data_IF_270007800200
#
_entry.id   IF_270007800200
#
_cell.length_a   1.000
_cell.length_b   1.000
_cell.length_c   1.000
_cell.angle_alpha   90.00
_cell.angle_beta   90.00
_cell.angle_gamma   90.00
#
_symmetry.space_group_name_H-M   'P 1'
#
loop_
_entity.id
_entity.type
_entity.pdbx_description
1 polymer ?
#
# COMPACT_ATOMS: atom_id res chain seq x y z
N UNK A 1 -48.60 49.16 29.09
CA UNK A 1 -48.67 49.32 27.83
C UNK A 1 -47.74 48.96 26.99
N UNK A 2 -46.92 47.62 26.66
CA UNK A 2 -47.55 46.46 26.84
C UNK A 2 -46.83 45.07 27.06
N UNK A 3 -46.77 44.10 27.63
CA UNK A 3 -46.62 42.90 27.13
C UNK A 3 -45.16 42.11 26.94
N UNK A 4 -44.78 41.24 27.90
CA UNK A 4 -44.08 40.12 27.61
C UNK A 4 -44.72 38.84 26.75
N UNK A 5 -43.25 38.01 25.88
CA UNK A 5 -42.32 36.90 26.92
C UNK A 5 -41.42 36.37 26.24
N UNK A 6 -40.36 35.30 26.56
CA UNK A 6 -39.92 34.47 26.29
C UNK A 6 -39.32 34.24 25.37
N UNK A 7 -38.02 33.71 24.93
CA UNK A 7 -37.61 32.81 24.89
C UNK A 7 -35.78 32.25 24.81
N UNK A 8 -35.76 31.63 25.75
CA UNK A 8 -34.62 30.78 26.41
C UNK A 8 -34.41 30.24 25.13
N UNK A 9 -32.86 30.18 24.39
CA UNK A 9 -32.28 29.68 23.56
C UNK A 9 -30.84 28.94 23.77
N UNK A 10 -31.08 27.78 24.24
CA UNK A 10 -30.52 26.38 24.92
C UNK A 10 -30.30 25.73 23.22
N UNK A 11 -28.85 26.46 23.06
CA UNK A 11 -28.37 25.27 22.32
C UNK A 11 -27.87 24.23 22.91
N UNK A 12 -28.39 23.51 23.50
CA UNK A 12 -28.33 21.99 22.81
C UNK A 12 -26.95 21.25 22.53
N UNK A 13 -26.02 21.20 23.51
CA UNK A 13 -25.35 20.10 23.80
C UNK A 13 -25.95 18.58 23.27
N UNK A 14 -25.90 18.32 22.18
CA UNK A 14 -26.18 16.98 21.81
C UNK A 14 -25.55 16.21 20.71
N UNK A 15 -25.11 15.51 20.33
CA UNK A 15 -24.56 14.33 18.86
C UNK A 15 -23.25 15.35 18.70
N UNK A 16 -22.13 15.09 19.26
CA UNK A 16 -20.95 14.63 19.18
C UNK A 16 -20.37 13.46 19.16
N UNK A 17 -21.29 12.36 19.57
CA UNK A 17 -21.17 11.02 19.87
C UNK A 17 -21.61 10.19 18.89
N UNK A 18 -20.67 9.19 18.31
CA UNK A 18 -21.41 8.48 17.43
C UNK A 18 -21.23 8.60 15.77
N UNK A 19 -20.29 9.29 15.42
CA UNK A 19 -19.56 8.43 13.75
C UNK A 19 -18.02 8.66 14.44
N UNK A 20 -17.64 7.47 14.50
CA UNK A 20 -15.84 7.49 14.02
C UNK A 20 -16.41 7.00 12.72
N UNK A 21 -16.64 7.40 11.76
CA UNK A 21 -16.70 7.19 10.51
C UNK A 21 -15.58 6.75 9.87
N UNK A 22 -16.19 5.49 9.13
CA UNK A 22 -14.90 4.44 8.66
C UNK A 22 -14.08 5.23 7.73
N UNK A 23 -13.20 6.54 7.89
CA UNK A 23 -12.17 6.84 7.16
C UNK A 23 -11.41 6.24 6.83
N UNK A 24 -10.95 6.44 5.44
CA UNK A 24 -9.73 5.50 4.37
C UNK A 24 -8.68 5.25 5.76
N UNK A 25 -8.21 5.90 6.14
CA UNK A 25 -6.46 6.11 7.30
C UNK A 25 -7.07 4.80 8.42
N UNK A 26 -8.65 5.05 9.11
CA UNK A 26 -8.64 4.07 10.31
C UNK A 26 -8.63 2.72 9.75
N UNK A 27 -9.09 2.55 8.59
CA UNK A 27 -8.93 0.89 7.72
C UNK A 27 -7.72 0.58 7.62
N UNK A 28 -6.71 1.80 6.94
CA UNK A 28 -5.43 1.13 6.85
C UNK A 28 -4.32 0.71 7.95
N UNK A 29 -4.61 1.37 8.89
CA UNK A 29 -4.39 1.11 10.31
C UNK A 29 -4.78 -0.07 11.03
N UNK A 30 -5.65 -0.30 11.48
CA UNK A 30 -6.43 -1.40 11.66
C UNK A 30 -6.35 -2.97 10.34
N UNK A 31 -5.77 -2.69 9.29
CA UNK A 31 -5.51 -3.77 8.24
C UNK A 31 -3.82 -4.24 8.80
N UNK A 32 -3.21 -2.52 8.94
CA UNK A 32 -1.59 -2.87 9.27
C UNK A 32 -1.67 -3.56 10.66
N UNK A 33 -2.40 -2.84 11.62
CA UNK A 33 -2.64 -3.92 13.26
C UNK A 33 -2.46 -5.03 13.28
N UNK A 34 -3.68 -5.66 12.39
CA UNK A 34 -4.22 -7.35 11.93
C UNK A 34 -2.51 -8.03 11.44
N UNK A 35 -1.41 -7.32 10.85
CA UNK A 35 -0.29 -8.22 10.75
C UNK A 35 -0.69 -8.61 9.38
N UNK A 36 -1.97 -8.63 8.47
CA UNK A 36 -2.21 -8.97 7.28
C UNK A 36 -1.34 -7.93 5.95
N UNK A 37 -1.46 -6.67 6.67
CA UNK A 37 -0.18 -6.34 5.36
C UNK A 37 0.97 -7.03 5.27
N UNK A 38 2.00 -7.32 6.38
CA UNK A 38 3.39 -7.54 6.34
C UNK A 38 2.77 -9.11 5.51
N UNK A 39 1.82 -10.12 6.17
CA UNK A 39 2.06 -11.31 5.35
C UNK A 39 1.71 -11.12 3.60
N UNK A 40 0.78 -9.81 3.22
CA UNK A 40 0.99 -10.00 1.80
C UNK A 40 2.29 -9.36 1.59
N UNK A 41 3.07 -8.37 1.84
CA UNK A 41 4.45 -7.60 1.72
C UNK A 41 5.27 -8.99 0.74
N UNK A 42 5.17 -10.04 2.19
CA UNK A 42 6.16 -10.98 2.26
C UNK A 42 5.99 -12.00 0.81
N UNK A 43 4.19 -12.15 1.14
CA UNK A 43 4.08 -13.08 0.00
C UNK A 43 4.61 -12.64 -1.83
N UNK A 44 4.00 -11.48 -1.93
CA UNK A 44 4.26 -10.58 -3.06
C UNK A 44 5.69 -10.71 -3.52
N UNK A 45 6.84 -10.47 -2.43
CA UNK A 45 8.21 -10.42 -2.78
C UNK A 45 8.78 -11.82 -2.48
N UNK A 46 8.17 -12.93 -1.91
CA UNK A 46 8.64 -14.54 -2.64
C UNK A 46 7.80 -14.61 -3.56
N UNK A 47 6.76 -14.68 -4.00
CA UNK A 47 6.29 -14.67 -5.91
C UNK A 47 7.24 -14.06 -6.47
N UNK A 48 7.35 -12.55 -6.35
CA UNK A 48 8.11 -11.61 -7.15
C UNK A 48 9.83 -12.30 -7.54
N UNK A 49 10.24 -13.16 -6.45
CA UNK A 49 11.96 -13.23 -6.32
C UNK A 49 11.59 -14.86 -7.50
N UNK A 50 10.33 -15.50 -7.64
CA UNK A 50 10.08 -16.94 -8.07
C UNK A 50 9.70 -16.23 -9.25
N UNK A 51 9.49 -15.05 -9.97
CA UNK A 51 8.96 -14.62 -11.23
C UNK A 51 9.99 -14.73 -12.29
N UNK A 52 9.49 -14.75 -13.33
CA UNK A 52 11.03 -14.21 -14.32
C UNK A 52 11.16 -12.96 -14.33
N UNK A 53 10.55 -12.17 -14.24
CA UNK A 53 10.88 -10.53 -13.85
C UNK A 53 12.02 -10.60 -12.99
N UNK A 54 12.44 -11.43 -12.08
CA UNK A 54 13.54 -11.25 -10.73
C UNK A 54 15.01 -11.17 -11.42
N UNK A 55 15.05 -11.57 -12.44
CA UNK A 55 16.60 -11.62 -12.91
C UNK A 55 16.72 -10.62 -13.87
N UNK A 56 15.67 -10.46 -14.75
CA UNK A 56 16.02 -8.99 -15.59
C UNK A 56 15.84 -8.04 -14.80
N UNK A 57 15.18 -7.80 -13.75
CA UNK A 57 15.40 -6.47 -12.78
C UNK A 57 16.72 -6.58 -11.96
N UNK A 58 17.16 -7.73 -11.77
CA UNK A 58 18.96 -7.37 -10.97
C UNK A 58 19.78 -7.00 -11.77
N UNK A 59 19.78 -7.74 -13.16
CA UNK A 59 20.30 -6.94 -13.92
C UNK A 59 20.66 -5.80 -14.36
N UNK A 60 19.30 -5.02 -14.51
CA UNK A 60 19.02 -3.86 -14.88
C UNK A 60 19.47 -2.81 -13.79
N UNK A 61 19.22 -3.56 -12.43
CA UNK A 61 19.58 -2.79 -11.14
C UNK A 61 21.56 -2.64 -11.09
N UNK A 62 21.90 -4.22 -11.58
CA UNK A 62 23.28 -4.04 -11.52
C UNK A 62 23.96 -3.20 -12.54
N UNK A 63 23.30 -3.25 -13.83
CA UNK A 63 23.80 -2.05 -14.70
C UNK A 63 23.59 -0.97 -14.51
N UNK A 64 22.79 -0.30 -14.17
CA UNK A 64 22.51 0.91 -13.06
C UNK A 64 23.23 1.61 -12.55
N UNK A 65 23.56 0.49 -11.08
CA UNK A 65 24.59 0.86 -10.20
C UNK A 65 26.37 1.12 -11.17
N UNK A 66 26.39 -0.22 -11.98
CA UNK A 66 27.53 0.06 -12.74
C UNK A 66 27.67 1.02 -13.28
N UNK A 67 26.97 1.67 -13.88
CA UNK A 67 26.73 2.83 -14.99
C UNK A 67 27.01 4.24 -14.33
N UNK A 68 26.46 3.96 -12.93
CA UNK A 68 26.78 5.12 -11.78
C UNK A 68 28.37 5.18 -11.05
N UNK A 69 28.60 4.23 -10.91
CA UNK A 69 30.10 3.70 -10.58
C UNK A 69 31.17 4.51 -11.74
N UNK A 70 30.91 4.15 -12.67
CA UNK A 70 32.06 4.26 -13.97
C UNK A 70 31.71 6.08 -14.14
N UNK A 71 30.82 6.92 -14.13
CA UNK A 71 30.76 8.07 -14.98
C UNK A 71 30.97 8.98 -13.39
N UNK A 72 30.99 8.18 -12.28
CA UNK A 72 31.46 8.89 -10.65
C UNK A 72 32.94 8.41 -10.17
N UNK A 73 33.47 7.98 -10.79
CA UNK A 73 34.85 6.96 -10.40
C UNK A 73 35.75 7.75 -9.33
N UNK A 74 35.91 9.08 -10.15
CA UNK A 74 36.65 9.61 -9.48
C UNK A 74 36.19 10.40 -8.52
N UNK A 75 35.28 11.19 -8.19
CA UNK A 75 34.58 11.22 -6.95
C UNK A 75 34.43 10.22 -5.78
N UNK A 76 34.19 8.87 -6.14
CA UNK A 76 33.95 7.71 -5.68
C UNK A 76 35.25 6.98 -4.94
N UNK A 77 36.17 7.24 -5.59
CA UNK A 77 37.03 6.70 -5.33
C UNK A 77 37.91 7.15 -3.93
N UNK A 78 37.85 8.51 -3.41
CA UNK A 78 38.22 9.32 -2.72
C UNK A 78 37.02 9.48 -1.61
N UNK A 79 35.82 8.58 -1.63
CA UNK A 79 34.51 9.03 -0.70
C UNK A 79 34.34 8.13 0.56
N UNK A 80 33.80 8.25 1.44
CA UNK A 80 34.23 6.93 2.58
C UNK A 80 32.64 6.14 2.28
N UNK A 81 33.13 4.67 2.85
CA UNK A 81 32.74 3.88 2.54
C UNK A 81 31.26 3.61 2.52
N UNK A 82 30.72 4.50 3.80
CA UNK A 82 29.32 4.47 4.15
C UNK A 82 28.59 5.97 3.25
N UNK A 83 29.04 6.29 2.87
CA UNK A 83 28.91 8.05 1.94
C UNK A 83 28.86 7.03 0.42
N UNK A 84 29.10 6.43 0.08
CA UNK A 84 29.67 5.44 -1.14
C UNK A 84 28.49 4.70 -1.50
N UNK A 85 27.82 3.53 -0.46
CA UNK A 85 27.19 3.15 0.06
C UNK A 85 25.63 3.96 -0.11
N UNK A 86 25.87 5.21 0.44
CA UNK A 86 24.46 5.96 0.53
C UNK A 86 23.85 6.63 -0.84
N UNK A 87 25.34 7.14 -1.79
CA UNK A 87 24.83 7.52 -2.89
C UNK A 87 23.99 6.38 -3.85
N UNK A 88 25.19 5.34 -3.62
CA UNK A 88 24.36 4.38 -4.55
C UNK A 88 23.02 3.69 -4.10
N UNK A 89 22.73 3.81 -2.67
CA UNK A 89 20.61 3.13 -2.50
C UNK A 89 20.41 4.11 -3.17
N UNK A 90 20.78 6.08 -3.07
CA UNK A 90 20.31 7.28 -3.58
C UNK A 90 19.80 6.82 -5.11
N UNK A 91 20.69 6.28 -5.62
CA UNK A 91 20.81 6.20 -6.83
C UNK A 91 19.43 5.15 -7.38
N UNK A 92 19.96 4.13 -6.95
CA UNK A 92 18.59 3.23 -7.08
C UNK A 92 17.30 3.92 -6.81
N UNK A 93 17.42 4.51 -5.71
CA UNK A 93 15.80 4.85 -5.24
C UNK A 93 15.16 5.91 -6.12
N UNK A 94 16.42 6.56 -6.84
CA UNK A 94 15.92 7.49 -7.85
C UNK A 94 15.68 7.10 -9.34
N UNK A 95 16.03 5.87 -9.42
CA UNK A 95 15.81 4.98 -10.80
C UNK A 95 14.32 4.75 -10.92
N UNK A 96 13.58 5.14 -12.14
CA UNK A 96 12.41 4.33 -12.33
C UNK A 96 11.90 2.77 -12.15
N UNK A 97 13.48 2.04 -12.07
CA UNK A 97 13.52 0.15 -12.14
C UNK A 97 12.02 -0.16 -11.29
N UNK A 98 12.02 0.49 -10.06
CA UNK A 98 10.83 -0.41 -9.35
C UNK A 98 9.03 0.02 -9.83
N UNK A 99 9.28 1.31 -10.17
CA UNK A 99 7.81 1.92 -10.93
C UNK A 99 7.52 1.29 -12.29
N UNK A 100 8.47 0.93 -13.02
CA UNK A 100 8.66 0.04 -14.45
C UNK A 100 8.25 -1.34 -14.20
N UNK A 101 8.72 -1.81 -13.06
CA UNK A 101 8.44 -3.35 -12.80
C UNK A 101 7.36 -3.37 -12.17
N UNK A 102 6.82 -2.72 -11.20
CA UNK A 102 5.36 -2.44 -10.76
C UNK A 102 4.37 -2.40 -12.05
N UNK A 103 4.47 -1.56 -12.74
CA UNK A 103 3.68 -1.45 -13.96
C UNK A 103 3.69 -3.00 -14.70
N UNK A 104 4.28 -3.12 -14.86
CA UNK A 104 4.71 -4.71 -16.21
C UNK A 104 4.48 -5.56 -15.39
N UNK A 105 4.14 -5.77 -13.79
CA UNK A 105 3.83 -6.73 -13.12
C UNK A 105 2.44 -6.70 -13.27
N UNK A 106 2.04 -5.55 -13.14
CA UNK A 106 0.19 -5.06 -13.24
C UNK A 106 -0.63 -5.14 -14.75
N UNK A 107 -0.30 -5.14 -15.78
CA UNK A 107 -0.34 -5.75 -17.34
C UNK A 107 -0.19 -7.06 -17.80
N UNK A 108 0.09 -7.64 -16.81
CA UNK A 108 0.48 -9.40 -17.57
C UNK A 108 -1.29 -9.89 -17.74
N UNK A 109 -2.04 -9.25 -17.85
CA UNK A 109 -3.53 -9.69 -17.83
C UNK A 109 -3.89 -8.93 -19.44
N UNK A 110 -2.95 -8.47 -19.90
CA UNK A 110 -4.16 -8.21 -21.84
C UNK A 110 -3.10 -8.33 -22.72
N UNK A 111 -2.30 -8.83 -23.01
CA UNK A 111 -1.39 -9.46 -23.84
C UNK A 111 -1.18 -10.95 -24.14
N UNK A 112 -1.88 -11.88 -24.82
CA UNK A 112 -1.98 -13.40 -24.84
C UNK A 112 -2.79 -14.43 -25.94
N UNK A 113 -2.81 -14.06 -27.15
CA UNK A 113 -3.61 -14.89 -27.57
C UNK A 113 -3.24 -16.55 -27.63
N UNK A 114 -2.99 -17.01 -26.68
CA UNK A 114 -2.05 -18.25 -26.35
C UNK A 114 -2.76 -18.92 -26.00
N UNK A 115 -3.43 -20.43 -25.82
CA UNK A 115 -3.91 -20.64 -25.16
C UNK A 115 -3.33 -21.85 -24.03
N UNK A 116 -2.51 -20.99 -23.19
CA UNK A 116 -2.15 -21.86 -21.82
C UNK A 116 -3.03 -20.79 -21.03
N UNK A 117 -3.63 -21.26 -19.60
CA UNK A 117 -3.93 -20.66 -18.71
C UNK A 117 -3.12 -19.60 -17.92
N UNK A 118 -2.94 -18.62 -18.57
CA UNK A 118 -2.31 -17.32 -18.20
C UNK A 118 -1.72 -16.85 -16.53
N UNK A 119 -1.18 -17.32 -16.19
CA UNK A 119 -0.57 -17.10 -14.53
C UNK A 119 -1.49 -15.59 -14.50
N UNK A 120 -2.22 -15.41 -13.27
CA UNK A 120 -2.84 -14.40 -12.93
C UNK A 120 -1.79 -13.33 -12.65
N UNK A 121 -2.40 -12.14 -13.02
CA UNK A 121 -1.07 -10.89 -12.89
C UNK A 121 -0.86 -10.64 -11.56
N UNK A 122 0.73 -10.97 -10.72
CA UNK A 122 0.76 -10.41 -9.56
C UNK A 122 0.34 -9.86 -8.66
N UNK A 123 0.22 -8.55 -9.53
CA UNK A 123 -0.19 -7.23 -8.72
C UNK A 123 -1.51 -6.27 -10.06
N UNK A 124 -2.49 -5.18 -9.39
CA UNK A 124 -3.19 -4.67 -10.41
C UNK A 124 -4.48 -4.94 -9.32
N UNK A 125 -5.89 -4.48 -10.06
CA UNK A 125 -7.00 -4.83 -9.54
C UNK A 125 -7.50 -5.88 -9.87
N UNK A 126 -6.99 -6.59 -10.43
CA UNK A 126 -7.92 -8.07 -11.00
C UNK A 126 -6.78 -8.79 -10.17
N UNK A 127 -5.73 -8.45 -9.31
CA UNK A 127 -4.90 -9.80 -9.03
C UNK A 127 -5.43 -10.58 -7.84
N UNK A 128 -4.74 -12.03 -7.72
CA UNK A 128 -5.38 -12.17 -6.46
C UNK A 128 -4.97 -12.09 -5.12
N UNK A 129 -4.08 -11.01 -5.12
CA UNK A 129 -3.36 -10.08 -3.81
C UNK A 129 -4.91 -8.67 -3.55
N UNK A 130 -5.11 -7.96 -4.94
CA UNK A 130 -5.99 -7.16 -4.86
C UNK A 130 -7.45 -8.02 -4.46
N UNK A 131 -7.71 -8.78 -4.37
CA UNK A 131 -8.71 -9.84 -3.82
C UNK A 131 -9.12 -9.74 -2.74
N UNK A 132 -7.44 -10.56 -2.11
CA UNK A 132 -7.77 -10.92 -0.68
C UNK A 132 -7.29 -9.49 0.06
N UNK A 133 -6.90 -8.47 -0.35
CA UNK A 133 -7.07 -6.81 0.54
C UNK A 133 -8.17 -6.62 0.63
N UNK A 134 -9.35 -6.39 -0.20
CA UNK A 134 -10.95 -6.46 -0.70
C UNK A 134 -11.26 -7.22 0.50
N UNK A 135 -11.40 -8.47 0.64
CA UNK A 135 -11.83 -9.49 1.37
C UNK A 135 -11.54 -9.24 2.69
N UNK A 136 -10.51 -8.82 3.36
CA UNK A 136 -10.12 -8.49 4.51
C UNK A 136 -10.86 -7.11 5.02
N UNK A 137 -10.62 -6.13 3.93
CA UNK A 137 -11.14 -4.76 4.64
C UNK A 137 -13.33 -5.08 4.47
N UNK A 138 -13.26 -5.72 3.50
CA UNK A 138 -15.07 -6.23 3.62
C UNK A 138 -15.08 -6.79 5.25
N UNK A 139 -14.60 -7.91 5.57
CA UNK A 139 -14.39 -8.55 7.00
C UNK A 139 -14.27 -7.71 8.44
N UNK A 140 -13.49 -6.71 7.89
CA UNK A 140 -12.84 -5.40 8.91
C UNK A 140 -14.22 -5.02 9.22
N UNK A 141 -15.05 -4.00 8.16
CA UNK A 141 -15.71 -3.38 8.24
C UNK A 141 -17.18 -4.27 8.77
N UNK A 142 -17.59 -5.26 8.23
CA UNK A 142 -18.06 -6.16 8.94
C UNK A 142 -17.89 -6.30 10.77
N UNK A 143 -17.05 -6.45 11.39
CA UNK A 143 -16.89 -6.88 12.04
C UNK A 143 -17.12 -5.96 13.09
N UNK A 144 -16.54 -4.48 12.95
CA UNK A 144 -17.10 -3.03 13.31
C UNK A 144 -18.18 -2.79 13.43
N UNK A 145 -18.87 -2.75 12.12
CA UNK A 145 -20.52 -3.08 12.73
C UNK A 145 -20.83 -3.75 13.39
N UNK A 146 -20.62 -5.04 13.95
CA UNK A 146 -21.01 -5.90 14.51
C UNK A 146 -21.24 -6.11 15.67
N UNK A 147 -19.69 -5.14 16.15
CA UNK A 147 -19.52 -4.45 17.73
C UNK A 147 -20.34 -3.44 18.02
N UNK A 148 -19.96 -2.48 17.26
CA UNK A 148 -21.50 -1.26 17.20
C UNK A 148 -22.79 -2.09 17.57
N UNK A 149 -23.47 -3.02 16.60
CA UNK A 149 -24.56 -3.27 17.49
C UNK A 149 -25.07 -4.00 18.59
N UNK A 150 -23.78 -4.68 19.05
CA UNK A 150 -23.96 -5.71 20.41
C UNK A 150 -23.64 -4.34 21.02
N UNK A 151 -22.62 -3.41 21.10
CA UNK A 151 -22.71 -2.30 22.36
C UNK A 151 -23.84 -1.28 22.25
N UNK A 152 -25.00 -1.65 21.52
CA UNK A 152 -26.40 -1.18 21.67
C UNK A 152 -27.55 -2.09 22.32
N UNK A 153 -26.99 -3.10 22.37
CA UNK A 153 -27.78 -4.35 23.00
C UNK A 153 -27.50 -4.61 24.38
N UNK A 154 -26.50 -3.92 24.97
CA UNK A 154 -26.81 -3.98 26.60
C UNK A 154 -26.79 -2.75 26.99
N UNK A 155 -28.38 -2.81 28.20
CA UNK A 155 -28.49 -1.40 28.61
C UNK A 155 -28.29 -1.56 30.09
#
# INVERSE_FOLDING_TARGET
>A
MSETPTSSTLHNSSSELSSEAYTPSFLVDEFKRQGKFDQIRKRILHEFQQSEHFPGFLQQAEESMLRFVESHADRLVFRDARLRHSDLMRELDQNPLLDQLVENMSQQNSAGISAEPSKPALLGQHSSTAYDIRQQIDAMVQAEDAKRAGDSANP
#
